data_IF_276235722401
#
_entry.id   IF_276235722401
#
_cell.length_a   1.000
_cell.length_b   1.000
_cell.length_c   1.000
_cell.angle_alpha   90.00
_cell.angle_beta   90.00
_cell.angle_gamma   90.00
#
_symmetry.space_group_name_H-M   'P 1'
#
loop_
_entity.id
_entity.type
_entity.pdbx_description
1 polymer ?
#
# COMPACT_ATOMS: atom_id res chain seq x y z
N UNK A 1 6.93 35.98 12.55
CA UNK A 1 6.35 34.86 12.52
C UNK A 1 6.98 33.77 13.51
N UNK A 2 6.57 33.53 14.73
CA UNK A 2 7.17 33.15 15.80
C UNK A 2 7.13 31.47 15.51
N UNK A 3 8.12 30.84 16.47
CA UNK A 3 8.64 29.54 15.75
C UNK A 3 6.98 28.37 16.22
N UNK A 4 6.45 28.83 17.05
CA UNK A 4 5.20 27.94 16.83
C UNK A 4 4.01 27.69 15.77
N UNK A 5 4.36 29.25 15.15
CA UNK A 5 3.47 29.96 14.31
C UNK A 5 3.80 29.05 13.14
N UNK A 6 4.94 28.72 12.57
CA UNK A 6 5.32 27.94 11.53
C UNK A 6 5.30 26.41 11.78
N UNK A 7 5.32 26.05 13.05
CA UNK A 7 5.43 24.65 13.23
C UNK A 7 3.67 24.73 13.08
N UNK A 8 2.96 24.99 13.31
CA UNK A 8 1.17 25.12 12.62
C UNK A 8 0.73 24.96 11.07
N UNK A 9 1.66 26.03 10.75
CA UNK A 9 1.44 26.14 9.14
C UNK A 9 2.13 25.23 8.58
N UNK A 10 3.06 24.14 9.38
CA UNK A 10 3.93 23.29 8.84
C UNK A 10 2.88 21.97 8.71
N UNK A 11 2.46 21.59 9.99
CA UNK A 11 1.32 20.26 10.30
C UNK A 11 0.05 21.33 9.74
N UNK A 12 -0.71 21.86 9.74
CA UNK A 12 -1.42 22.25 8.41
C UNK A 12 -1.41 21.32 7.38
N UNK A 13 -0.68 21.39 6.61
CA UNK A 13 0.01 21.13 5.68
C UNK A 13 0.03 19.38 5.01
N UNK A 14 0.35 18.86 6.48
CA UNK A 14 0.48 17.58 6.80
C UNK A 14 -0.61 16.47 6.22
N UNK A 15 -1.00 15.45 5.62
CA UNK A 15 -2.36 14.77 5.45
C UNK A 15 -3.23 14.30 6.86
N UNK A 16 -4.20 14.77 7.44
CA UNK A 16 -4.97 13.99 8.08
C UNK A 16 -5.07 12.22 8.22
N UNK A 17 -5.34 11.92 9.26
CA UNK A 17 -5.68 10.74 10.00
C UNK A 17 -6.80 10.25 9.75
N UNK A 18 -7.49 9.43 8.80
CA UNK A 18 -8.54 8.77 8.79
C UNK A 18 -7.94 7.67 8.65
N UNK A 19 -8.82 7.03 9.72
CA UNK A 19 -9.36 5.40 10.38
C UNK A 19 -9.77 4.79 9.10
N UNK A 20 -9.07 3.54 8.97
CA UNK A 20 -9.09 2.60 7.57
C UNK A 20 -8.23 3.30 6.40
N UNK A 21 -7.66 4.26 6.67
CA UNK A 21 -6.97 4.47 5.09
C UNK A 21 -5.13 4.80 5.77
N UNK A 22 -4.55 4.03 6.88
CA UNK A 22 -3.08 4.01 7.10
C UNK A 22 -3.48 5.28 8.22
N UNK A 23 -4.19 6.00 8.76
CA UNK A 23 -4.28 7.23 9.56
C UNK A 23 -3.14 7.10 10.71
N UNK A 24 -2.98 5.70 11.51
CA UNK A 24 -1.91 5.70 12.59
C UNK A 24 -0.46 5.98 11.56
N UNK A 25 -0.07 5.86 10.89
CA UNK A 25 1.45 6.25 10.07
C UNK A 25 1.32 7.46 9.84
N UNK A 26 0.25 8.41 9.38
CA UNK A 26 0.04 9.63 9.18
C UNK A 26 0.23 10.40 10.39
N UNK A 27 -0.27 10.15 11.75
CA UNK A 27 -0.32 10.67 12.83
C UNK A 27 0.95 10.46 13.41
N UNK A 28 1.75 9.38 13.03
CA UNK A 28 3.35 8.91 13.59
C UNK A 28 4.39 10.06 12.97
N UNK A 29 3.74 9.96 11.62
CA UNK A 29 4.71 10.97 10.52
C UNK A 29 4.94 12.22 11.41
N UNK A 30 3.27 13.02 11.99
CA UNK A 30 3.53 14.23 12.54
C UNK A 30 4.33 14.22 13.48
N UNK A 31 4.09 13.27 14.65
CA UNK A 31 5.08 13.17 15.62
C UNK A 31 6.44 12.81 15.26
N UNK A 32 6.69 12.34 14.39
CA UNK A 32 8.35 12.00 14.06
C UNK A 32 8.70 13.51 13.07
N UNK A 33 7.90 14.41 12.68
CA UNK A 33 8.04 15.87 12.39
C UNK A 33 8.46 16.80 13.25
N UNK A 34 7.49 16.69 14.59
CA UNK A 34 8.04 17.76 15.75
C UNK A 34 9.14 16.98 16.45
N UNK A 35 9.37 16.40 17.02
CA UNK A 35 10.38 15.50 17.47
C UNK A 35 11.56 15.74 17.20
N UNK A 36 11.74 15.55 15.55
CA UNK A 36 13.06 15.11 15.19
C UNK A 36 12.78 16.36 14.21
N UNK A 37 11.90 16.91 13.50
CA UNK A 37 11.93 18.07 12.61
C UNK A 37 12.50 19.59 13.34
N UNK A 38 11.47 19.31 14.15
CA UNK A 38 11.50 20.86 15.02
C UNK A 38 12.33 20.88 16.20
N UNK A 39 12.67 19.32 16.63
CA UNK A 39 13.68 19.02 17.88
C UNK A 39 12.82 18.81 18.86
N UNK A 40 11.41 19.09 19.07
CA UNK A 40 10.89 19.69 20.21
C UNK A 40 11.01 18.38 20.99
N UNK A 41 10.59 18.27 22.78
CA UNK A 41 10.05 17.36 23.68
C UNK A 41 8.86 16.78 23.61
N UNK A 42 8.97 15.73 24.36
CA UNK A 42 7.36 15.25 23.69
C UNK A 42 6.25 15.91 24.50
N UNK A 43 6.09 17.18 25.70
CA UNK A 43 5.87 18.04 26.10
C UNK A 43 5.89 19.14 25.16
N UNK A 44 6.75 19.88 24.64
CA UNK A 44 6.86 20.61 23.83
C UNK A 44 5.39 20.52 22.58
N UNK A 45 5.76 19.39 22.29
CA UNK A 45 5.21 18.61 21.01
C UNK A 45 3.97 18.35 21.14
N UNK A 46 3.37 18.55 22.18
CA UNK A 46 1.71 17.65 22.80
C UNK A 46 0.61 18.39 22.33
N UNK A 47 0.86 19.50 22.98
CA UNK A 47 -0.02 20.65 21.83
C UNK A 47 0.01 20.69 20.47
N UNK A 48 0.82 20.62 19.67
CA UNK A 48 0.32 20.86 18.26
C UNK A 48 -0.10 19.50 18.21
N UNK A 49 0.32 17.96 18.44
CA UNK A 49 -0.91 17.46 18.09
C UNK A 49 -1.73 17.12 18.68
N UNK A 50 -2.26 17.79 19.73
CA UNK A 50 -3.59 17.70 19.66
C UNK A 50 -4.61 18.79 19.38
N UNK A 51 -3.60 19.76 18.41
CA UNK A 51 -4.32 20.59 17.33
C UNK A 51 -4.39 19.60 16.13
N UNK A 52 -3.56 18.54 15.70
CA UNK A 52 -3.68 18.10 14.52
C UNK A 52 -4.33 16.95 14.48
N UNK A 53 -4.87 16.46 16.09
CA UNK A 53 -5.76 15.47 16.34
C UNK A 53 -7.38 15.92 16.21
N UNK A 54 -8.06 17.05 16.00
CA UNK A 54 -8.94 17.59 16.19
C UNK A 54 -9.56 17.36 14.59
N UNK A 55 -8.71 17.49 13.93
CA UNK A 55 -8.22 17.78 12.13
C UNK A 55 -8.70 16.00 11.73
N UNK A 56 -8.41 15.25 12.40
CA UNK A 56 -8.33 13.26 12.05
C UNK A 56 -10.14 13.12 12.64
N UNK A 57 -10.00 11.99 11.86
CA UNK A 57 -11.56 11.27 12.39
C UNK A 57 -10.82 10.02 12.53
N UNK A 58 -11.30 9.13 13.28
CA UNK A 58 -11.75 9.80 14.77
C UNK A 58 -10.71 10.68 15.54
N UNK A 59 -11.00 11.39 15.81
CA UNK A 59 -9.86 12.40 17.09
C UNK A 59 -9.77 11.19 18.03
N UNK A 60 -7.74 11.34 17.94
CA UNK A 60 -7.21 10.44 18.93
C UNK A 60 -7.15 10.80 20.57
N UNK A 61 -6.99 9.84 21.10
CA UNK A 61 -6.75 10.28 22.70
C UNK A 61 -5.57 10.66 23.16
N UNK A 62 -5.76 11.06 24.18
CA UNK A 62 -4.25 11.47 24.30
C UNK A 62 -3.15 11.02 24.93
N UNK A 63 -3.55 10.13 25.65
CA UNK A 63 -2.73 8.26 25.30
C UNK A 63 -2.27 8.00 24.53
N UNK A 64 -2.75 7.76 23.41
CA UNK A 64 -2.70 7.21 21.65
C UNK A 64 -1.47 8.57 21.03
N UNK A 65 -1.60 9.64 21.36
CA UNK A 65 -1.19 11.02 21.09
C UNK A 65 0.33 11.14 21.56
N UNK A 66 0.48 10.37 22.70
CA UNK A 66 1.67 10.39 23.63
C UNK A 66 2.36 9.10 23.60
N UNK A 67 1.62 8.15 23.11
CA UNK A 67 2.59 6.56 22.58
C UNK A 67 3.06 7.02 21.16
N UNK A 68 2.45 7.84 20.47
CA UNK A 68 2.61 8.53 19.10
C UNK A 68 4.24 8.86 18.94
N UNK A 69 3.98 10.08 20.37
CA UNK A 69 5.42 10.84 20.35
C UNK A 69 6.54 9.81 21.12
N UNK A 70 6.25 9.17 22.27
CA UNK A 70 7.35 8.16 22.43
C UNK A 70 7.93 6.88 21.43
N UNK A 71 6.70 6.47 20.37
CA UNK A 71 7.55 5.68 18.87
C UNK A 71 8.39 6.83 18.29
N UNK A 72 8.08 7.82 18.13
CA UNK A 72 8.77 8.89 17.40
C UNK A 72 10.34 8.84 18.09
N UNK A 73 10.11 9.66 19.14
CA UNK A 73 11.59 9.47 20.09
C UNK A 73 12.63 8.19 19.93
N UNK A 74 12.13 7.06 19.91
CA UNK A 74 12.50 5.91 19.89
C UNK A 74 12.81 5.65 18.53
N UNK A 75 12.32 6.28 17.59
CA UNK A 75 12.52 5.95 15.86
C UNK A 75 14.12 6.42 15.78
N UNK A 76 14.89 5.92 14.80
CA UNK A 76 16.33 6.70 14.22
C UNK A 76 15.89 7.40 13.26
N UNK A 77 16.29 8.44 13.05
CA UNK A 77 16.10 9.42 12.07
C UNK A 77 17.77 9.91 11.75
N UNK A 78 17.65 9.55 10.07
CA UNK A 78 18.78 9.80 9.03
C UNK A 78 19.18 11.42 9.03
N UNK A 79 18.09 12.57 9.11
CA UNK A 79 18.42 13.66 9.49
C UNK A 79 18.56 14.52 10.58
N UNK A 80 19.26 13.63 11.49
CA UNK A 80 19.64 14.34 12.72
C UNK A 80 18.18 15.02 13.47
N UNK A 81 18.36 15.50 14.35
CA UNK A 81 17.28 16.24 15.38
C UNK A 81 17.22 18.04 15.13
N UNK A 82 16.23 18.89 15.08
CA UNK A 82 16.26 19.95 14.42
C UNK A 82 16.30 20.29 12.89
N UNK A 83 16.45 19.68 12.26
CA UNK A 83 16.71 20.00 10.52
C UNK A 83 15.71 21.03 9.81
N UNK A 84 14.64 20.69 10.22
CA UNK A 84 13.65 21.99 9.91
C UNK A 84 13.97 23.62 10.54
N UNK A 85 14.73 23.96 11.49
CA UNK A 85 14.96 25.05 11.91
C UNK A 85 15.99 25.65 11.39
N UNK A 86 16.61 25.22 10.78
CA UNK A 86 17.88 25.96 9.86
C UNK A 86 17.19 26.78 8.86
N UNK A 87 17.31 28.17 9.22
CA UNK A 87 17.22 29.23 7.63
C UNK A 87 18.16 28.89 7.21
N UNK A 88 17.49 29.04 5.37
CA UNK A 88 18.39 28.76 4.04
C UNK A 88 18.70 30.42 3.86
N UNK A 89 20.26 30.67 4.88
CA UNK A 89 20.83 31.32 4.23
C UNK A 89 22.08 30.99 2.98
N UNK A 90 21.67 31.96 2.08
CA UNK A 90 21.66 31.49 0.68
C UNK A 90 21.54 29.92 0.55
N UNK A 91 20.76 30.42 -1.12
CA UNK A 91 21.06 29.34 -2.41
C UNK A 91 22.43 28.97 -2.61
N UNK A 92 23.04 27.75 -1.97
CA UNK A 92 24.39 26.69 -2.49
C UNK A 92 23.53 26.17 -3.72
N UNK A 93 24.12 25.99 -4.57
CA UNK A 93 23.34 24.87 -5.65
C UNK A 93 23.98 23.40 -5.05
N UNK A 94 23.17 22.92 -4.04
CA UNK A 94 24.11 21.29 -3.88
C UNK A 94 23.69 20.85 -5.33
N UNK A 95 25.04 20.48 -5.80
CA UNK A 95 25.48 18.94 -6.52
C UNK A 95 24.52 17.96 -6.13
N UNK A 96 24.10 17.21 -6.81
CA UNK A 96 22.73 16.23 -6.35
C UNK A 96 23.38 15.31 -5.29
N UNK A 97 22.68 15.71 -4.51
CA UNK A 97 22.73 14.63 -2.76
C UNK A 97 22.68 13.50 -3.67
N UNK A 98 24.07 12.60 -3.54
CA UNK A 98 24.21 11.36 -4.15
C UNK A 98 23.33 10.60 -3.30
N UNK A 99 22.16 10.05 -4.49
CA UNK A 99 20.97 9.60 -3.71
C UNK A 99 21.41 8.09 -3.70
N UNK A 100 21.75 7.36 -2.69
CA UNK A 100 22.14 6.18 -2.22
C UNK A 100 20.68 5.52 -2.10
N UNK A 101 20.54 4.65 -3.39
CA UNK A 101 19.79 4.07 -2.90
C UNK A 101 19.47 3.56 -1.55
N UNK A 102 18.50 3.62 -1.51
CA UNK A 102 17.87 3.26 -0.12
C UNK A 102 17.74 1.66 -0.38
N UNK A 103 19.29 1.40 0.85
CA UNK A 103 19.66 -0.01 0.73
C UNK A 103 18.28 -0.87 0.82
N UNK A 104 17.65 -1.63 0.33
CA UNK A 104 16.85 -2.49 0.58
C UNK A 104 17.09 -3.66 1.30
N UNK A 105 16.41 -3.16 2.49
CA UNK A 105 16.52 -3.83 3.57
C UNK A 105 16.23 -5.65 2.44
N UNK A 106 17.20 -6.13 2.79
CA UNK A 106 17.15 -7.67 2.39
C UNK A 106 15.54 -8.66 2.33
N UNK A 107 14.75 -8.43 1.00
CA UNK A 107 13.63 -8.94 0.87
C UNK A 107 13.79 -10.37 2.22
N UNK A 108 13.19 -10.51 2.80
CA UNK A 108 13.11 -11.72 3.82
C UNK A 108 13.10 -12.57 2.94
N UNK A 109 13.63 -13.29 2.22
CA UNK A 109 13.52 -14.59 1.42
C UNK A 109 12.43 -15.39 2.16
N UNK A 110 11.32 -15.29 2.49
CA UNK A 110 10.76 -16.31 3.03
C UNK A 110 11.13 -17.28 2.26
N UNK A 111 12.00 -17.93 2.26
CA UNK A 111 12.01 -19.50 2.23
C UNK A 111 11.15 -20.39 1.95
N UNK A 112 10.33 -20.90 1.05
CA UNK A 112 9.61 -21.68 0.78
C UNK A 112 9.21 -22.30 1.32
N UNK A 113 10.61 -23.00 2.13
CA UNK A 113 10.42 -24.34 3.24
C UNK A 113 9.75 -23.78 4.62
N UNK A 114 9.15 -22.36 5.02
CA UNK A 114 7.80 -21.92 5.54
C UNK A 114 6.80 -22.99 5.90
N UNK A 115 6.38 -22.25 4.54
CA UNK A 115 4.95 -23.17 3.75
C UNK A 115 4.73 -24.36 4.21
N UNK A 116 5.85 -25.17 3.89
CA UNK A 116 5.66 -26.84 4.08
C UNK A 116 5.35 -27.13 5.50
N UNK A 117 5.92 -26.49 6.26
CA UNK A 117 5.37 -26.40 7.96
C UNK A 117 3.62 -26.05 7.81
N UNK A 118 2.70 -26.17 7.06
CA UNK A 118 1.35 -26.14 7.14
C UNK A 118 1.13 -27.28 8.75
N UNK A 119 0.71 -26.74 9.86
CA UNK A 119 0.18 -27.21 10.78
C UNK A 119 -1.09 -27.59 10.67
N UNK A 120 -1.19 -28.95 9.58
CA UNK A 120 -2.79 -29.57 9.67
C UNK A 120 -3.34 -28.98 10.61
N UNK A 121 -3.06 -29.51 11.94
CA UNK A 121 -3.91 -29.65 13.18
C UNK A 121 -4.52 -27.87 13.44
N UNK A 122 -3.58 -27.49 12.98
CA UNK A 122 -4.07 -25.48 13.23
C UNK A 122 -5.07 -25.51 12.34
N UNK A 123 -4.46 -25.82 11.24
CA UNK A 123 -5.58 -25.77 10.14
C UNK A 123 -7.23 -25.98 10.42
N UNK A 124 -7.23 -27.35 10.78
CA UNK A 124 -8.58 -28.41 11.10
C UNK A 124 -9.66 -27.60 11.81
N UNK A 125 -8.52 -26.99 13.08
CA UNK A 125 -8.74 -26.57 14.68
C UNK A 125 -9.47 -25.10 13.67
N UNK A 126 -8.85 -24.32 13.09
CA UNK A 126 -9.59 -23.12 12.79
C UNK A 126 -10.61 -23.25 11.59
N UNK A 127 -10.90 -24.64 10.87
CA UNK A 127 -12.25 -25.01 9.88
C UNK A 127 -12.82 -25.66 10.35
N UNK A 128 -12.92 -25.83 11.88
CA UNK A 128 -13.89 -26.67 12.24
C UNK A 128 -15.12 -26.22 12.88
N UNK A 129 -16.18 -26.76 12.01
CA UNK A 129 -17.38 -26.09 12.20
C UNK A 129 -17.82 -25.35 10.65
N UNK A 130 -16.74 -25.33 9.69
CA UNK A 130 -16.93 -24.84 8.27
C UNK A 130 -17.82 -26.00 7.50
N UNK A 131 -18.74 -26.22 6.54
CA UNK A 131 -19.39 -26.99 5.98
C UNK A 131 -18.10 -27.88 4.80
N UNK A 132 -18.17 -28.31 4.59
CA UNK A 132 -17.01 -29.56 3.47
C UNK A 132 -17.50 -28.01 2.12
N UNK A 133 -16.18 -26.95 1.69
CA UNK A 133 -16.30 -26.96 0.31
C UNK A 133 -15.93 -27.54 -0.86
N UNK A 134 -16.86 -27.94 -1.46
CA UNK A 134 -16.65 -28.72 -2.42
C UNK A 134 -17.26 -28.16 -3.86
N UNK A 135 -17.20 -29.02 -5.21
CA UNK A 135 -17.68 -28.69 -6.47
C UNK A 135 -18.96 -28.31 -5.97
N UNK A 136 -19.69 -29.23 -5.14
CA UNK A 136 -21.42 -29.20 -5.30
C UNK A 136 -21.91 -27.63 -4.48
N UNK A 137 -20.77 -27.28 -3.50
CA UNK A 137 -21.34 -26.08 -2.93
C UNK A 137 -20.91 -25.14 -3.60
N UNK A 138 -19.81 -25.43 -4.84
CA UNK A 138 -19.86 -24.04 -5.52
C UNK A 138 -20.75 -24.05 -6.42
N UNK A 139 -20.64 -24.69 -7.18
CA UNK A 139 -22.11 -24.72 -8.25
C UNK A 139 -23.24 -24.59 -8.10
N UNK A 140 -23.51 -24.53 -6.31
CA UNK A 140 -25.19 -24.50 -5.98
C UNK A 140 -24.98 -22.71 -5.69
N UNK A 141 -23.91 -22.09 -5.76
CA UNK A 141 -23.78 -20.96 -5.32
C UNK A 141 -23.29 -19.81 -6.41
N UNK A 142 -22.59 -20.28 -7.08
CA UNK A 142 -22.01 -19.86 -8.95
C UNK A 142 -23.54 -19.80 -9.59
N UNK A 143 -23.52 -18.50 -10.44
CA UNK A 143 -24.34 -18.31 -11.79
C UNK A 143 -23.43 -19.25 -13.00
N UNK A 144 -22.48 -19.22 -13.04
CA UNK A 144 -21.94 -20.28 -13.57
C UNK A 144 -21.01 -21.59 -13.32
N UNK A 145 -21.20 -22.02 -14.55
CA UNK A 145 -20.19 -23.70 -14.31
C UNK A 145 -18.99 -23.46 -13.78
N UNK A 146 -18.63 -23.76 -12.59
CA UNK A 146 -17.34 -23.17 -12.17
C UNK A 146 -16.13 -24.54 -12.86
N UNK A 147 -16.98 -25.73 -13.09
CA UNK A 147 -15.95 -26.52 -13.75
C UNK A 147 -15.41 -26.69 -15.10
N UNK A 148 -16.04 -26.04 -15.99
CA UNK A 148 -16.24 -25.77 -17.41
C UNK A 148 -15.52 -24.46 -17.96
N UNK A 149 -15.30 -23.65 -16.54
CA UNK A 149 -14.56 -22.26 -16.84
C UNK A 149 -13.43 -22.29 -17.14
N UNK A 150 -12.88 -21.73 -18.21
CA UNK A 150 -11.96 -20.86 -18.51
C UNK A 150 -11.50 -19.75 -18.38
N UNK A 151 -10.15 -19.26 -19.04
CA UNK A 151 -9.74 -17.77 -18.29
C UNK A 151 -11.03 -16.70 -18.84
N UNK A 152 -11.50 -16.91 -19.89
CA UNK A 152 -11.97 -16.18 -20.83
C UNK A 152 -13.63 -16.63 -20.32
N UNK A 153 -13.75 -17.53 -20.07
CA UNK A 153 -15.07 -17.50 -19.69
C UNK A 153 -15.11 -16.99 -18.09
N UNK A 154 -14.53 -16.51 -17.16
CA UNK A 154 -14.49 -15.84 -16.23
C UNK A 154 -14.40 -15.17 -16.14
N UNK A 155 -13.32 -14.09 -17.35
CA UNK A 155 -13.58 -13.00 -17.63
C UNK A 155 -15.33 -12.38 -18.32
N UNK A 156 -15.56 -13.06 -19.30
CA UNK A 156 -17.01 -12.66 -19.70
C UNK A 156 -18.31 -12.66 -18.69
N UNK A 157 -17.80 -13.41 -17.01
CA UNK A 157 -18.81 -13.46 -16.70
C UNK A 157 -18.87 -12.44 -15.19
N UNK A 158 -17.54 -11.62 -15.19
CA UNK A 158 -17.23 -10.69 -13.66
C UNK A 158 -17.25 -9.64 -14.60
N UNK A 159 -17.16 -9.24 -16.45
CA UNK A 159 -16.93 -7.68 -17.09
C UNK A 159 -18.43 -7.88 -17.63
N UNK A 160 -18.50 -6.29 -18.48
CA UNK A 160 -19.84 -6.15 -18.93
C UNK A 160 -19.37 -6.11 -20.41
N UNK A 161 -20.58 -6.48 -21.36
CA UNK A 161 -20.17 -6.20 -23.16
C UNK A 161 -19.80 -4.96 -23.44
N UNK A 162 -18.71 -5.33 -24.33
CA UNK A 162 -18.03 -4.44 -24.73
C UNK A 162 -16.98 -3.59 -23.95
N UNK A 163 -16.56 -4.36 -22.21
CA UNK A 163 -15.67 -3.88 -21.63
C UNK A 163 -14.30 -4.66 -22.40
N UNK A 164 -13.26 -4.01 -22.19
CA UNK A 164 -11.79 -3.98 -22.66
C UNK A 164 -10.81 -3.78 -21.38
N UNK A 165 -10.53 -5.55 -20.97
CA UNK A 165 -9.39 -6.37 -20.23
C UNK A 165 -8.38 -6.04 -20.15
N UNK A 166 -7.34 -5.09 -19.77
CA UNK A 166 -5.53 -5.36 -20.01
C UNK A 166 -5.40 -6.11 -19.13
N UNK A 167 -4.18 -7.14 -19.83
CA UNK A 167 -4.02 -8.56 -18.80
C UNK A 167 -2.34 -8.33 -19.37
N UNK A 168 -1.62 -9.09 -18.23
CA UNK A 168 0.02 -9.03 -17.74
C UNK A 168 -0.11 -10.24 -17.64
N UNK A 169 1.26 -10.95 -18.15
CA UNK A 169 1.42 -12.94 -17.44
C UNK A 169 3.01 -11.98 -17.59
N UNK A 170 3.74 -11.08 -17.78
CA UNK A 170 5.10 -10.68 -17.08
C UNK A 170 4.61 -8.92 -16.29
N UNK A 171 5.56 -9.04 -14.92
CA UNK A 171 5.17 -7.45 -14.16
C UNK A 171 5.26 -6.68 -15.13
N UNK A 172 6.55 -6.70 -15.69
CA UNK A 172 7.43 -5.45 -16.49
C UNK A 172 6.93 -5.01 -17.63
N UNK A 173 5.65 -5.89 -18.31
CA UNK A 173 4.90 -5.30 -19.36
C UNK A 173 4.42 -4.26 -19.24
N UNK A 174 4.24 -3.42 -20.70
CA UNK A 174 3.21 -2.36 -21.19
C UNK A 174 1.67 -3.40 -21.27
N UNK A 175 1.23 -4.82 -21.39
CA UNK A 175 0.37 -5.31 -21.31
C UNK A 175 0.51 -6.55 -22.51
N UNK A 176 0.01 -7.68 -21.79
CA UNK A 176 0.19 -8.85 -22.95
C UNK A 176 -1.03 -9.29 -24.02
N UNK A 177 -1.77 -8.95 -23.56
CA UNK A 177 -3.32 -9.28 -23.65
C UNK A 177 -4.33 -8.41 -23.48
N UNK A 178 -5.27 -8.07 -24.10
CA UNK A 178 -6.48 -7.36 -24.05
C UNK A 178 -7.48 -8.11 -24.39
N UNK A 179 -8.07 -8.67 -23.39
CA UNK A 179 -10.05 -9.55 -23.54
C UNK A 179 -10.94 -8.54 -23.96
N UNK A 180 -11.84 -8.68 -24.46
CA UNK A 180 -12.71 -8.06 -24.91
C UNK A 180 -13.91 -8.97 -24.96
N UNK A 181 -14.94 -8.27 -23.96
CA UNK A 181 -16.41 -8.94 -24.01
C UNK A 181 -17.00 -9.23 -25.11
N UNK A 182 -17.44 -10.25 -25.38
CA UNK A 182 -17.99 -10.47 -26.65
C UNK A 182 -17.22 -10.66 -28.39
N UNK A 183 -15.99 -10.48 -27.77
CA UNK A 183 -15.26 -10.04 -29.14
C UNK A 183 -13.84 -11.28 -28.85
N UNK A 184 -13.61 -11.40 -27.83
CA UNK A 184 -12.51 -12.83 -27.30
C UNK A 184 -11.06 -12.20 -26.96
N UNK A 185 -9.99 -12.64 -27.13
CA UNK A 185 -8.65 -12.40 -26.37
C UNK A 185 -7.60 -12.04 -27.61
N UNK A 186 -6.92 -11.37 -27.32
CA UNK A 186 -6.17 -10.69 -28.94
C UNK A 186 -4.58 -10.88 -27.78
N UNK A 187 -3.28 -10.62 -28.28
CA UNK A 187 -2.04 -10.55 -27.72
C UNK A 187 -1.32 -9.25 -28.58
N UNK A 188 -0.99 -8.82 -27.64
CA UNK A 188 -0.65 -7.48 -27.71
C UNK A 188 1.31 -7.55 -28.23
N UNK A 189 1.56 -6.62 -29.52
CA UNK A 189 2.59 -6.77 -29.48
C UNK A 189 3.48 -5.53 -28.32
N UNK A 190 4.57 -6.10 -28.52
CA UNK A 190 5.91 -5.60 -27.51
C UNK A 190 6.14 -3.76 -28.28
N UNK A 191 5.90 -3.59 -29.11
CA UNK A 191 6.35 -2.54 -29.99
C UNK A 191 4.89 -1.98 -30.04
N UNK A 192 4.97 -0.67 -30.24
CA UNK A 192 3.96 1.07 -30.09
C UNK A 192 3.15 0.50 -31.63
N UNK A 193 1.83 0.74 -32.39
CA UNK A 193 1.49 0.43 -33.16
C UNK A 193 1.07 -0.22 -33.94
N UNK A 194 2.03 -1.87 -33.77
CA UNK A 194 1.18 -2.93 -34.25
C UNK A 194 0.28 -3.36 -33.91
N UNK A 195 -0.80 -4.17 -35.00
CA UNK A 195 -2.01 -4.18 -34.45
C UNK A 195 -1.97 -5.40 -33.59
N UNK A 196 -2.91 -5.91 -32.62
CA UNK A 196 -2.89 -6.94 -31.52
C UNK A 196 -3.44 -7.98 -32.67
N UNK A 197 -3.18 -9.22 -32.54
CA UNK A 197 -3.31 -10.51 -32.86
C UNK A 197 -4.33 -11.25 -31.90
N UNK A 198 -5.38 -11.89 -32.75
CA UNK A 198 -6.18 -12.62 -31.69
C UNK A 198 -5.96 -14.02 -31.30
N UNK A 199 -5.49 -14.14 -29.89
CA UNK A 199 -4.81 -15.45 -29.53
C UNK A 199 -5.82 -15.84 -27.93
N UNK A 200 -5.78 -17.25 -28.06
CA UNK A 200 -6.12 -17.70 -26.56
C UNK A 200 -5.38 -16.92 -25.20
N UNK A 201 -6.06 -16.63 -23.85
CA UNK A 201 -5.82 -16.29 -23.08
C UNK A 201 -4.76 -17.45 -22.48
N UNK A 202 -3.84 -17.04 -21.39
CA UNK A 202 -2.82 -18.11 -21.04
C UNK A 202 -3.69 -18.80 -19.61
N UNK A 203 -3.33 -20.07 -20.01
CA UNK A 203 -4.23 -21.06 -19.04
C UNK A 203 -3.25 -21.59 -17.85
N UNK A 204 -2.36 -21.01 -17.59
CA UNK A 204 -1.59 -21.30 -16.60
C UNK A 204 -0.30 -20.08 -16.14
N UNK A 205 0.06 -19.72 -14.70
CA UNK A 205 1.40 -18.88 -14.41
C UNK A 205 2.41 -19.72 -14.53
N UNK A 206 3.02 -19.44 -15.13
CA UNK A 206 4.91 -19.54 -14.81
C UNK A 206 5.25 -19.02 -13.27
#
# INVERSE_FOLDING_TARGET
>A
MELSERIRIYVDKMPVAVSGQGGSNACLTVACVLVHGWGLSLVEAMPFMQEYSQRCSPPWTEKELQHKLRSAEKKPSDKGRGYLLQKKDGRDGTKGADFKPRQMRPVREFVREEWAKINAQAVADFTAGIPAVDEAWFARRSAVDVAAVDSAGFLSAIFEAEDRVLIFSRYYSQGDFIFWNGHGAFRLADERGVKAVQAELPKGGR
#
